data_IF_077199473741
#
_entry.id   IF_077199473741
#
_cell.length_a   1.000
_cell.length_b   1.000
_cell.length_c   1.000
_cell.angle_alpha   90.00
_cell.angle_beta   90.00
_cell.angle_gamma   90.00
#
_symmetry.space_group_name_H-M   'P 1'
#
loop_
_entity.id
_entity.type
_entity.pdbx_description
1 polymer ?
#
# COMPACT_ATOMS: atom_id res chain seq x y z
N UNK A 1 -24.40 -10.72 17.96
CA UNK A 1 -25.16 -10.81 16.43
C UNK A 1 -26.51 -10.07 16.45
N UNK A 2 -27.43 -9.78 17.82
CA UNK A 2 -28.94 -9.14 17.41
C UNK A 2 -28.74 -7.40 17.21
N UNK A 3 -27.62 -6.52 17.84
CA UNK A 3 -27.45 -5.21 18.02
C UNK A 3 -27.07 -5.05 16.63
N UNK A 4 -26.30 -6.06 15.76
CA UNK A 4 -26.05 -5.55 14.50
C UNK A 4 -27.57 -5.81 13.53
N UNK A 5 -28.39 -6.31 13.98
CA UNK A 5 -29.36 -6.57 13.41
C UNK A 5 -30.10 -5.31 13.37
N UNK A 6 -29.86 -4.87 14.37
CA UNK A 6 -30.97 -3.42 15.27
C UNK A 6 -30.72 -2.03 14.46
N UNK A 7 -29.35 -2.06 14.08
CA UNK A 7 -28.28 -0.90 13.63
C UNK A 7 -28.45 -1.30 11.80
N UNK A 8 -28.92 -2.35 11.42
CA UNK A 8 -29.10 -2.82 9.87
C UNK A 8 -30.59 -1.95 9.69
N UNK A 9 -31.11 -2.64 10.18
CA UNK A 9 -32.90 -1.91 10.49
C UNK A 9 -33.39 -0.78 10.41
N UNK A 10 -32.65 0.20 11.34
CA UNK A 10 -32.74 1.59 11.57
C UNK A 10 -32.53 2.30 10.47
N UNK A 11 -30.81 1.66 9.82
CA UNK A 11 -29.97 2.28 8.27
C UNK A 11 -31.40 2.14 7.23
N UNK A 12 -32.21 0.78 7.21
CA UNK A 12 -32.93 0.48 5.71
C UNK A 12 -34.42 1.62 6.27
N UNK A 13 -34.84 1.48 7.46
CA UNK A 13 -35.78 2.53 7.73
C UNK A 13 -35.69 4.03 7.12
N UNK A 14 -34.36 4.30 7.51
CA UNK A 14 -33.35 5.66 7.51
C UNK A 14 -33.33 6.04 5.78
N UNK A 15 -32.94 5.19 4.81
CA UNK A 15 -32.96 4.79 3.25
C UNK A 15 -34.75 4.91 2.85
N UNK A 16 -35.23 4.42 3.57
CA UNK A 16 -36.98 4.43 2.98
C UNK A 16 -37.38 6.11 3.02
N UNK A 17 -36.93 6.77 3.95
CA UNK A 17 -37.56 8.32 4.12
C UNK A 17 -37.10 9.01 3.30
N UNK A 18 -35.55 9.11 3.20
CA UNK A 18 -34.57 9.58 2.43
C UNK A 18 -34.85 10.47 0.75
N UNK A 19 -34.60 11.10 0.35
CA UNK A 19 -34.35 11.11 -1.04
C UNK A 19 -33.95 9.78 -2.07
N UNK A 20 -34.16 9.49 -2.93
CA UNK A 20 -34.09 8.53 -3.85
C UNK A 20 -32.55 8.73 -3.98
N UNK A 21 -31.11 7.53 -3.91
CA UNK A 21 -29.58 7.37 -4.20
C UNK A 21 -29.90 7.48 -5.57
N UNK A 22 -29.03 8.48 -5.92
CA UNK A 22 -28.74 8.82 -7.67
C UNK A 22 -27.34 9.38 -7.47
N UNK A 23 -27.00 10.07 -9.36
CA UNK A 23 -25.47 10.16 -8.86
C UNK A 23 -25.40 11.44 -8.85
N UNK A 24 -26.03 12.31 -8.50
CA UNK A 24 -25.84 13.48 -7.71
C UNK A 24 -25.57 13.53 -6.34
N UNK A 25 -26.12 12.16 -5.70
CA UNK A 25 -26.13 12.54 -3.99
C UNK A 25 -24.92 11.73 -3.71
N UNK A 26 -24.33 11.14 -4.90
CA UNK A 26 -22.83 10.02 -4.24
C UNK A 26 -21.74 10.92 -3.62
N UNK A 27 -21.29 10.93 -2.61
CA UNK A 27 -20.22 11.35 -1.97
C UNK A 27 -18.80 9.96 -1.52
N UNK A 28 -17.94 10.20 -1.90
CA UNK A 28 -16.72 9.58 -1.57
C UNK A 28 -16.78 9.47 -0.05
N UNK A 29 -16.18 8.20 0.83
CA UNK A 29 -16.51 8.36 2.21
C UNK A 29 -15.61 9.39 2.93
N UNK A 30 -16.28 10.07 4.11
CA UNK A 30 -15.10 10.82 4.27
C UNK A 30 -13.16 10.94 4.80
N UNK A 31 -12.78 11.71 4.16
CA UNK A 31 -11.13 11.52 4.37
C UNK A 31 -10.51 10.63 3.13
N UNK A 32 -11.56 9.48 3.03
CA UNK A 32 -10.87 8.93 1.58
C UNK A 32 -10.18 9.51 0.28
N UNK A 33 -10.12 10.83 -0.01
CA UNK A 33 -9.43 11.51 -0.75
C UNK A 33 -9.57 12.56 -0.18
N UNK A 34 -7.83 12.84 -0.61
CA UNK A 34 -7.18 13.86 0.06
C UNK A 34 -7.39 14.86 -1.18
N UNK A 35 -7.75 15.99 -0.78
CA UNK A 35 -7.67 17.14 -1.76
C UNK A 35 -6.14 17.81 -2.30
N UNK A 36 -6.22 17.96 -3.60
CA UNK A 36 -4.84 18.25 -4.07
C UNK A 36 -4.70 19.80 -3.55
N UNK A 37 -3.40 19.95 -2.92
CA UNK A 37 -2.64 21.04 -2.31
C UNK A 37 -1.79 21.55 -3.24
N UNK A 38 -2.48 22.42 -3.84
CA UNK A 38 -1.44 23.79 -4.95
C UNK A 38 -1.56 24.98 -4.40
N UNK A 39 -0.18 25.16 -3.82
CA UNK A 39 -0.17 26.57 -3.57
C UNK A 39 -0.09 27.57 -4.33
N UNK A 40 -0.71 28.91 -3.82
CA UNK A 40 -1.28 29.59 -5.17
C UNK A 40 -0.98 30.98 -4.04
N UNK A 41 -0.67 31.94 -4.28
CA UNK A 41 -0.30 33.30 -3.70
C UNK A 41 -0.10 32.92 -2.14
N UNK A 42 -0.45 34.45 -1.14
CA UNK A 42 0.66 33.59 -0.09
C UNK A 42 0.18 32.83 0.92
N UNK A 43 -0.59 31.36 -0.07
CA UNK A 43 -0.61 30.03 0.41
C UNK A 43 0.31 29.49 -0.33
N UNK A 44 1.56 29.80 -0.41
CA UNK A 44 2.55 28.88 -1.05
C UNK A 44 2.83 29.21 -2.70
N UNK A 45 2.38 30.15 -2.64
CA UNK A 45 2.34 30.55 -4.24
C UNK A 45 3.37 31.36 -4.47
N UNK A 46 4.15 31.74 -4.06
CA UNK A 46 5.29 32.72 -4.11
C UNK A 46 6.48 31.93 -4.80
N UNK A 47 6.99 30.94 -3.65
CA UNK A 47 7.94 29.68 -4.56
C UNK A 47 7.72 28.75 -4.53
N UNK A 48 6.31 28.12 -4.30
CA UNK A 48 5.76 26.74 -4.97
C UNK A 48 6.75 26.04 -3.48
N UNK A 49 7.27 26.70 -2.52
CA UNK A 49 8.26 25.39 -1.86
C UNK A 49 9.53 25.37 -2.61
N UNK A 50 10.04 26.16 -3.30
CA UNK A 50 11.29 25.67 -4.19
C UNK A 50 12.58 26.41 -3.28
N UNK A 51 12.42 27.29 -2.65
CA UNK A 51 13.57 27.88 -2.13
C UNK A 51 13.49 29.16 -2.55
N UNK A 52 14.86 29.69 -2.40
CA UNK A 52 15.41 31.03 -3.35
C UNK A 52 16.69 30.62 -3.87
N UNK A 53 16.64 30.71 -5.20
CA UNK A 53 17.69 30.64 -6.05
C UNK A 53 18.08 29.50 -5.82
N UNK A 54 19.38 28.95 -6.54
CA UNK A 54 20.29 27.47 -6.15
C UNK A 54 19.66 26.68 -6.86
N UNK A 55 20.24 25.29 -7.23
CA UNK A 55 19.82 24.01 -7.92
C UNK A 55 18.47 23.53 -7.57
N UNK A 56 18.09 23.58 -6.54
CA UNK A 56 16.52 23.17 -5.86
C UNK A 56 15.71 23.77 -6.72
N UNK A 57 15.81 25.28 -6.70
CA UNK A 57 14.59 26.43 -7.20
C UNK A 57 14.80 25.83 -8.91
N UNK A 58 16.13 25.87 -9.16
CA UNK A 58 15.92 25.51 -11.03
C UNK A 58 15.81 24.24 -11.44
N UNK A 59 14.82 23.33 -10.33
CA UNK A 59 14.79 22.09 -10.60
C UNK A 59 15.93 21.04 -10.49
N UNK A 60 17.15 21.71 -10.69
CA UNK A 60 18.17 20.93 -10.88
C UNK A 60 18.74 19.96 -9.57
N UNK A 61 18.44 18.88 -9.15
CA UNK A 61 18.55 17.87 -8.44
C UNK A 61 19.95 17.33 -8.48
N UNK A 62 20.93 16.84 -7.55
CA UNK A 62 21.64 16.50 -7.85
C UNK A 62 20.93 14.35 -7.87
N UNK A 63 21.76 14.03 -8.03
CA UNK A 63 21.46 12.42 -8.30
C UNK A 63 21.20 11.99 -7.07
N UNK A 64 20.72 11.29 -6.37
CA UNK A 64 20.80 10.16 -5.30
C UNK A 64 21.92 9.50 -4.43
N UNK A 65 22.59 9.78 -3.41
CA UNK A 65 23.36 9.32 -3.38
C UNK A 65 24.56 10.58 -3.44
N UNK A 66 25.03 11.43 -4.24
CA UNK A 66 25.90 12.29 -4.37
C UNK A 66 26.20 12.92 -2.96
N UNK A 67 27.63 13.00 -2.91
CA UNK A 67 27.72 13.86 -1.77
C UNK A 67 29.32 15.21 -1.61
N UNK A 68 28.84 15.71 -2.88
CA UNK A 68 29.00 17.24 -3.05
C UNK A 68 30.68 17.05 -3.54
N UNK A 69 31.19 16.26 -3.90
CA UNK A 69 32.74 15.93 -3.71
C UNK A 69 33.48 15.12 -3.02
N UNK A 70 32.77 14.40 -1.86
CA UNK A 70 33.27 13.53 -1.09
C UNK A 70 32.75 11.66 -2.27
N UNK A 71 34.09 10.80 -1.93
CA UNK A 71 32.89 9.54 -2.24
C UNK A 71 32.25 9.24 -1.57
N UNK A 72 31.16 8.96 -2.44
CA UNK A 72 29.54 8.61 -1.47
C UNK A 72 29.70 7.48 -0.67
N UNK A 73 28.65 7.20 0.52
CA UNK A 73 28.88 6.16 1.13
C UNK A 73 28.90 4.94 0.49
N UNK A 74 27.99 4.69 -0.24
CA UNK A 74 27.86 3.53 -1.77
C UNK A 74 29.16 3.06 -1.98
N UNK A 75 29.97 4.18 -2.21
CA UNK A 75 31.27 3.61 -2.54
C UNK A 75 32.40 3.25 -1.83
N UNK A 76 32.11 3.87 -0.59
CA UNK A 76 33.47 3.58 0.21
C UNK A 76 33.35 1.97 0.77
N UNK A 77 32.20 1.14 0.88
CA UNK A 77 32.75 0.16 1.13
C UNK A 77 33.54 -0.63 0.54
N UNK A 78 34.03 -1.90 0.33
CA UNK A 78 34.18 -2.60 -0.87
C UNK A 78 32.98 -3.51 -1.28
N UNK A 79 33.34 -3.89 -2.39
CA UNK A 79 32.54 -4.97 -3.10
C UNK A 79 32.34 -6.58 -2.45
N UNK A 80 31.66 -6.95 -1.97
CA UNK A 80 31.01 -8.25 -1.53
C UNK A 80 29.89 -8.55 -2.16
N UNK A 81 30.34 -9.91 -2.92
CA UNK A 81 29.14 -10.43 -3.47
C UNK A 81 27.66 -10.76 -3.02
N UNK A 82 27.11 -10.10 -2.03
CA UNK A 82 26.46 -10.91 -0.92
C UNK A 82 24.88 -11.57 -2.04
N UNK A 83 24.48 -10.85 -2.97
CA UNK A 83 23.66 -11.85 -4.43
C UNK A 83 24.22 -12.29 -5.52
N UNK A 84 25.26 -12.67 -5.42
CA UNK A 84 25.94 -13.55 -6.80
C UNK A 84 25.34 -14.77 -6.69
N UNK A 85 24.61 -15.50 -7.94
CA UNK A 85 24.07 -16.55 -7.99
C UNK A 85 22.61 -16.29 -7.58
N UNK A 86 22.33 -14.86 -6.70
CA UNK A 86 20.78 -15.33 -6.34
C UNK A 86 19.63 -15.35 -6.88
N UNK A 87 19.72 -15.07 -8.39
CA UNK A 87 18.61 -15.89 -9.53
C UNK A 87 18.76 -16.96 -9.39
N UNK A 88 19.44 -18.02 -9.23
CA UNK A 88 19.80 -19.27 -9.25
C UNK A 88 19.47 -20.26 -7.94
N UNK A 89 19.01 -19.44 -6.42
CA UNK A 89 18.43 -20.10 -5.24
C UNK A 89 17.30 -20.53 -5.42
N UNK A 90 17.24 -21.57 -4.70
CA UNK A 90 15.86 -22.25 -5.10
C UNK A 90 15.02 -21.83 -3.66
N UNK A 91 14.19 -21.45 -3.76
CA UNK A 91 13.64 -20.94 -2.82
C UNK A 91 11.83 -21.87 -2.46
N UNK A 92 11.54 -21.72 -1.44
CA UNK A 92 10.06 -23.07 -1.47
C UNK A 92 9.20 -22.24 -0.93
N UNK A 93 8.00 -21.56 -1.01
CA UNK A 93 6.58 -21.01 -0.67
C UNK A 93 6.84 -22.27 1.14
N UNK A 94 6.79 -21.30 2.13
CA UNK A 94 6.80 -21.89 3.43
C UNK A 94 5.36 -22.39 3.72
N UNK A 95 4.98 -23.69 3.92
CA UNK A 95 3.53 -23.86 4.73
C UNK A 95 3.96 -24.40 6.01
N UNK A 96 2.92 -23.85 6.92
CA UNK A 96 3.07 -24.57 8.31
C UNK A 96 2.08 -25.64 8.72
N UNK A 97 2.48 -26.31 9.48
CA UNK A 97 1.45 -27.35 10.37
C UNK A 97 0.04 -26.90 10.26
N UNK A 98 0.31 -25.38 10.78
CA UNK A 98 -1.30 -25.06 11.74
C UNK A 98 -1.83 -24.57 10.33
N UNK A 99 -1.36 -23.86 9.22
CA UNK A 99 -1.74 -23.70 7.80
C UNK A 99 -2.60 -25.13 7.30
N UNK A 100 -2.21 -26.07 7.21
CA UNK A 100 -2.28 -27.23 6.54
C UNK A 100 -3.48 -27.50 7.56
N UNK A 101 -3.83 -27.35 9.03
CA UNK A 101 -5.02 -27.85 9.57
C UNK A 101 -5.58 -26.94 9.58
N UNK A 102 -5.59 -25.86 9.46
CA UNK A 102 -6.71 -25.34 9.23
C UNK A 102 -7.17 -25.62 7.47
N UNK A 103 -6.75 -25.95 6.56
CA UNK A 103 -7.21 -26.01 5.34
C UNK A 103 -7.98 -27.53 5.65
N UNK A 104 -7.55 -28.49 6.03
CA UNK A 104 -8.11 -29.62 6.89
C UNK A 104 -9.61 -29.61 7.37
N UNK A 105 -9.36 -28.50 8.66
CA UNK A 105 -10.83 -28.20 9.50
C UNK A 105 -11.86 -27.51 8.50
N UNK A 106 -11.27 -27.14 7.62
CA UNK A 106 -12.30 -25.58 6.34
C UNK A 106 -12.61 -26.46 5.77
N UNK A 107 -12.67 -28.12 5.39
CA UNK A 107 -12.70 -28.72 4.15
C UNK A 107 -12.28 -28.58 2.67
N UNK A 108 -11.16 -27.67 3.03
CA UNK A 108 -10.51 -27.05 1.82
C UNK A 108 -9.65 -28.42 0.94
N UNK A 109 -9.31 -29.44 2.29
CA UNK A 109 -7.97 -30.76 1.80
C UNK A 109 -9.11 -31.69 2.18
N UNK A 110 -8.87 -32.92 1.44
CA UNK A 110 -9.35 -33.96 1.69
C UNK A 110 -8.18 -35.23 2.14
N UNK A 111 -8.64 -35.24 3.21
CA UNK A 111 -7.89 -36.36 4.09
C UNK A 111 -7.49 -37.33 3.82
N UNK A 112 -8.73 -37.87 2.87
CA UNK A 112 -8.57 -39.39 2.46
C UNK A 112 -7.45 -39.65 1.40
N UNK A 113 -7.30 -38.72 0.50
CA UNK A 113 -6.63 -39.07 -0.12
C UNK A 113 -5.09 -38.66 -0.66
N UNK A 114 -4.15 -38.60 -1.17
CA UNK A 114 -2.58 -38.37 -0.91
C UNK A 114 -2.58 -36.48 -1.31
N UNK A 115 -1.84 -36.28 -0.24
CA UNK A 115 -1.84 -34.34 -0.31
C UNK A 115 -0.42 -34.25 -1.35
N UNK A 116 -0.45 -33.53 -2.19
CA UNK A 116 0.68 -33.30 -3.16
C UNK A 116 0.52 -32.04 -3.74
N UNK A 117 1.48 -31.40 -4.56
CA UNK A 117 1.67 -29.79 -4.65
C UNK A 117 -0.14 -29.53 -5.78
N UNK A 118 -0.60 -30.48 -6.63
CA UNK A 118 -1.42 -30.18 -6.95
C UNK A 118 -2.55 -29.69 -5.90
N UNK A 119 -3.01 -30.53 -5.13
CA UNK A 119 -4.14 -30.31 -3.79
C UNK A 119 -3.50 -29.17 -2.75
N UNK A 120 -2.64 -28.74 -2.76
CA UNK A 120 -1.84 -27.56 -2.04
C UNK A 120 -2.22 -26.33 -2.63
#
# INVERSE_FOLDING_TARGET
MAHLRETSDKALKLLRTLPRVQIGNLRPNPNSKQNDKRGRAQHGGDKHGAGNKGSGQRQNFMRLGYETGNQPFYLRFPYEPYYKGHHLKRQYPPISLLQLQVLIDTNRIDISQPIDISTL
#
